data_IF_540686741680
#
_entry.id   IF_540686741680
#
_cell.length_a   1.000
_cell.length_b   1.000
_cell.length_c   1.000
_cell.angle_alpha   90.00
_cell.angle_beta   90.00
_cell.angle_gamma   90.00
#
_symmetry.space_group_name_H-M   'P 1'
#
loop_
_entity.id
_entity.type
_entity.pdbx_description
1 polymer ?
#
# COMPACT_ATOMS: atom_id res chain seq x y z
N UNK A 1 39.32 6.92 23.09
CA UNK A 1 38.56 5.75 23.98
C UNK A 1 36.72 5.73 23.39
N UNK A 2 36.39 5.20 22.80
CA UNK A 2 35.25 4.54 22.58
C UNK A 2 33.50 5.33 22.88
N UNK A 3 32.69 5.52 21.60
CA UNK A 3 32.42 4.12 20.67
C UNK A 3 31.75 4.43 19.67
N UNK A 4 31.89 3.30 18.31
CA UNK A 4 31.05 3.64 17.34
C UNK A 4 29.65 3.39 17.34
N UNK A 5 28.63 3.96 16.58
CA UNK A 5 27.03 3.76 16.84
C UNK A 5 26.89 2.18 15.68
N UNK A 6 26.46 1.71 16.80
CA UNK A 6 25.57 0.39 16.08
C UNK A 6 25.37 0.20 14.75
N UNK A 7 25.53 -0.26 14.13
CA UNK A 7 25.30 -0.79 12.74
C UNK A 7 23.81 -1.39 12.72
N UNK A 8 23.13 -1.06 11.87
CA UNK A 8 21.84 -1.82 11.55
C UNK A 8 22.19 -2.88 11.67
N UNK A 9 21.65 -4.25 12.10
CA UNK A 9 21.87 -5.39 12.07
C UNK A 9 20.70 -6.19 11.50
N UNK A 10 20.90 -6.36 10.35
CA UNK A 10 19.70 -6.75 9.01
C UNK A 10 19.13 -8.17 9.82
N UNK A 11 18.26 -8.70 10.58
CA UNK A 11 17.86 -9.99 10.78
C UNK A 11 17.57 -10.83 9.48
N UNK A 12 18.15 -11.12 8.73
CA UNK A 12 18.11 -11.80 7.73
C UNK A 12 18.96 -13.78 8.34
N UNK A 13 18.93 -13.42 9.49
CA UNK A 13 19.50 -14.75 10.22
C UNK A 13 18.63 -15.68 11.23
N UNK A 14 17.11 -15.03 11.17
CA UNK A 14 16.07 -15.79 11.78
C UNK A 14 14.58 -16.20 10.66
N UNK A 15 15.12 -16.76 9.43
CA UNK A 15 13.95 -17.19 8.79
C UNK A 15 13.82 -18.57 8.89
N UNK A 16 12.61 -19.00 9.81
CA UNK A 16 12.50 -20.65 10.03
C UNK A 16 12.54 -21.39 8.51
N UNK A 17 13.11 -22.28 8.69
CA UNK A 17 13.18 -23.16 7.73
C UNK A 17 12.10 -23.88 6.85
N UNK A 18 10.94 -23.64 7.39
CA UNK A 18 9.70 -24.46 6.79
C UNK A 18 9.36 -22.84 6.09
N UNK A 19 9.10 -21.30 6.16
CA UNK A 19 9.02 -20.33 5.89
C UNK A 19 10.37 -20.15 4.24
N UNK A 20 11.11 -20.67 5.25
CA UNK A 20 12.77 -20.61 3.74
C UNK A 20 12.22 -21.36 2.82
N UNK A 21 11.99 -22.66 2.79
CA UNK A 21 10.90 -23.92 1.81
C UNK A 21 9.81 -23.10 1.12
N UNK A 22 8.99 -22.85 2.03
CA UNK A 22 8.20 -22.14 0.91
C UNK A 22 8.32 -21.17 0.28
N UNK A 23 8.69 -20.00 0.54
CA UNK A 23 9.34 -18.94 -0.58
C UNK A 23 10.58 -19.63 -1.85
N UNK A 24 10.97 -20.43 -1.26
CA UNK A 24 12.08 -21.46 -2.48
C UNK A 24 11.49 -22.02 -3.18
N UNK A 25 9.63 -22.94 -3.21
CA UNK A 25 8.75 -23.64 -3.87
C UNK A 25 7.84 -22.48 -4.64
N UNK A 26 7.82 -21.41 -3.80
CA UNK A 26 6.90 -20.16 -4.35
C UNK A 26 8.13 -19.43 -5.56
N UNK A 27 9.44 -18.94 -5.40
CA UNK A 27 10.13 -18.80 -6.02
C UNK A 27 10.19 -19.29 -7.36
N UNK A 28 9.83 -20.21 -7.57
CA UNK A 28 10.27 -21.46 -9.00
C UNK A 28 8.58 -21.70 -9.53
N UNK A 29 7.98 -20.94 -8.89
CA UNK A 29 6.58 -20.96 -10.19
C UNK A 29 6.79 -20.47 -11.28
N UNK A 30 6.34 -21.19 -12.50
CA UNK A 30 6.46 -20.60 -13.51
C UNK A 30 5.92 -18.78 -14.17
N UNK A 31 4.72 -18.40 -13.13
CA UNK A 31 4.39 -16.83 -13.24
C UNK A 31 3.80 -16.69 -11.98
N UNK A 32 4.42 -15.40 -11.40
CA UNK A 32 4.59 -15.45 -10.08
C UNK A 32 4.11 -13.90 -9.87
N UNK A 33 2.53 -14.00 -8.34
CA UNK A 33 2.08 -12.99 -8.43
C UNK A 33 2.88 -12.70 -6.84
N UNK A 34 3.31 -11.24 -6.77
CA UNK A 34 3.72 -10.39 -5.44
C UNK A 34 2.41 -9.55 -5.15
N UNK A 35 1.40 -9.32 -4.50
CA UNK A 35 1.05 -8.51 -3.72
C UNK A 35 0.79 -8.02 -2.58
N UNK A 36 0.89 -6.86 -2.25
CA UNK A 36 1.45 -6.41 -0.89
C UNK A 36 0.45 -5.12 -0.72
N UNK A 37 -0.30 -5.04 0.56
CA UNK A 37 -0.68 -4.04 1.23
C UNK A 37 0.27 -2.91 1.58
N UNK A 38 -0.18 -1.45 1.63
CA UNK A 38 1.06 -0.69 1.91
C UNK A 38 0.48 -0.08 2.94
N UNK A 39 0.07 0.08 4.51
CA UNK A 39 0.04 0.71 5.21
C UNK A 39 0.07 -0.32 6.46
N UNK A 40 1.53 -0.15 7.04
CA UNK A 40 1.52 -1.44 8.14
C UNK A 40 2.52 -2.24 7.46
N UNK A 41 2.55 -2.32 6.16
CA UNK A 41 3.17 -3.78 5.42
C UNK A 41 4.21 -2.89 4.98
N UNK A 42 4.06 -1.89 3.86
CA UNK A 42 5.63 -1.30 2.75
C UNK A 42 5.86 -0.04 3.78
N UNK A 43 4.84 1.08 4.24
CA UNK A 43 4.65 1.87 4.99
C UNK A 43 4.63 1.83 6.71
N UNK A 44 5.53 1.80 7.46
CA UNK A 44 4.55 1.82 9.19
C UNK A 44 3.46 2.71 9.50
N UNK A 45 2.86 2.21 10.47
CA UNK A 45 1.55 3.08 11.04
C UNK A 45 2.11 4.22 11.71
N UNK A 46 1.69 5.32 11.27
CA UNK A 46 1.91 6.67 11.57
C UNK A 46 0.72 7.49 11.84
N UNK A 47 0.74 8.32 13.18
CA UNK A 47 -0.53 8.84 13.46
C UNK A 47 -0.58 9.94 12.30
N UNK A 48 -0.11 10.42 10.99
CA UNK A 48 -0.76 11.13 10.15
C UNK A 48 -0.62 10.74 8.85
N UNK A 49 -1.15 10.15 8.24
CA UNK A 49 -1.69 9.47 7.09
C UNK A 49 -0.83 9.50 5.67
N UNK A 50 -0.46 11.09 5.88
CA UNK A 50 0.03 12.07 4.79
C UNK A 50 1.52 11.55 5.10
N UNK A 51 1.78 10.91 6.29
CA UNK A 51 3.43 10.91 6.08
C UNK A 51 3.92 9.42 6.30
N UNK A 52 2.71 8.96 6.05
CA UNK A 52 3.51 6.74 5.75
C UNK A 52 3.73 6.56 4.89
N UNK A 53 5.63 6.89 4.82
CA UNK A 53 6.28 6.92 3.86
C UNK A 53 6.97 5.18 3.43
N UNK A 54 7.29 4.50 2.92
CA UNK A 54 7.28 3.23 2.64
C UNK A 54 9.26 3.23 3.04
N UNK A 55 9.18 1.69 3.80
CA UNK A 55 11.01 1.75 4.21
C UNK A 55 11.49 1.40 3.06
N UNK A 56 12.76 2.20 3.14
CA UNK A 56 13.84 2.08 1.88
C UNK A 56 14.25 0.36 1.86
N UNK A 57 13.96 0.19 2.84
CA UNK A 57 14.03 -1.31 2.40
C UNK A 57 13.07 -1.97 1.50
N UNK A 58 11.80 -1.92 1.89
CA UNK A 58 10.78 -2.41 1.17
C UNK A 58 10.22 -2.04 0.07
N UNK A 59 11.47 -0.68 -0.27
CA UNK A 59 10.78 -0.30 -2.18
C UNK A 59 12.00 -0.99 -2.82
N UNK A 60 13.12 -1.31 -1.73
CA UNK A 60 14.49 -1.80 -2.74
C UNK A 60 13.86 -3.36 -3.09
N UNK A 61 13.33 -4.42 -1.88
CA UNK A 61 12.77 -5.22 -2.53
C UNK A 61 11.30 -5.40 -3.64
N UNK A 62 10.65 -3.69 -3.40
CA UNK A 62 9.87 -4.54 -4.07
C UNK A 62 10.16 -3.88 -5.78
N UNK A 63 11.28 -3.00 -5.64
CA UNK A 63 12.15 -3.26 -7.04
C UNK A 63 12.70 -3.98 -7.72
N UNK A 64 13.32 -4.72 -6.55
CA UNK A 64 13.97 -6.13 -7.07
C UNK A 64 13.01 -7.17 -7.45
N UNK A 65 12.18 -7.44 -6.98
CA UNK A 65 11.18 -8.11 -7.26
C UNK A 65 10.08 -8.15 -8.65
N UNK A 66 9.90 -6.40 -9.22
CA UNK A 66 9.19 -6.24 -10.11
C UNK A 66 10.36 -6.16 -11.39
N UNK A 67 11.65 -6.48 -11.32
CA UNK A 67 12.54 -6.75 -12.67
C UNK A 67 12.88 -8.01 -12.60
N UNK A 68 12.01 -9.03 -11.83
CA UNK A 68 12.33 -10.66 -12.22
C UNK A 68 11.40 -11.26 -13.50
N UNK A 69 11.85 -11.66 -14.33
CA UNK A 69 11.09 -12.33 -15.12
C UNK A 69 10.10 -12.67 -15.13
N UNK A 70 8.80 -13.21 -15.66
CA UNK A 70 7.21 -13.48 -14.98
C UNK A 70 7.23 -13.55 -13.86
N UNK A 71 7.77 -12.17 -13.31
CA UNK A 71 6.84 -12.06 -12.13
C UNK A 71 6.00 -10.44 -12.06
N UNK A 72 5.46 -10.54 -11.50
CA UNK A 72 4.17 -9.35 -11.71
C UNK A 72 3.88 -8.95 -10.29
N UNK A 73 4.26 -7.51 -10.01
CA UNK A 73 3.93 -6.72 -8.35
C UNK A 73 3.49 -6.02 -8.98
N UNK A 74 2.36 -6.72 -7.29
CA UNK A 74 1.14 -4.56 -7.12
C UNK A 74 1.63 -4.36 -5.59
N UNK A 75 0.86 -2.96 -5.54
CA UNK A 75 0.56 -2.28 -4.49
C UNK A 75 -0.70 -2.42 -4.30
N UNK A 76 -1.42 -2.69 -3.55
CA UNK A 76 -2.65 -3.25 -2.81
C UNK A 76 -3.05 -2.04 -2.08
N UNK A 77 -3.91 -1.02 -2.09
CA UNK A 77 -3.91 -0.16 -0.56
C UNK A 77 -5.54 0.53 -0.71
N UNK A 78 -5.91 0.90 0.46
CA UNK A 78 -7.09 1.61 0.60
C UNK A 78 -7.04 3.46 0.70
N UNK A 79 -5.72 4.00 -0.17
CA UNK A 79 -5.73 5.26 -0.25
C UNK A 79 -6.12 4.97 -1.26
N UNK A 80 -6.78 6.58 -1.92
CA UNK A 80 -6.99 6.80 -3.31
C UNK A 80 -5.50 6.77 -4.07
N UNK A 81 -5.74 6.15 -5.02
CA UNK A 81 -4.71 6.15 -6.18
C UNK A 81 -3.49 7.24 -6.36
N UNK A 82 -3.68 8.45 -6.93
CA UNK A 82 -2.48 9.31 -6.82
C UNK A 82 -2.34 9.59 -4.90
N UNK A 83 -2.78 9.80 -4.36
CA UNK A 83 -1.69 9.63 -3.17
C UNK A 83 -1.17 8.49 -2.77
N UNK A 84 -1.22 7.60 -2.79
CA UNK A 84 -0.51 6.01 -3.36
C UNK A 84 1.00 6.33 -4.16
N UNK A 85 -0.03 6.74 -5.35
CA UNK A 85 1.64 7.07 -6.34
C UNK A 85 2.14 8.03 -5.62
N UNK A 86 1.80 9.30 -5.64
CA UNK A 86 3.02 10.25 -4.62
C UNK A 86 3.95 9.95 -3.54
N UNK A 87 2.78 9.33 -2.15
CA UNK A 87 4.03 8.46 -1.26
C UNK A 87 4.60 7.32 -1.38
N UNK A 88 4.35 6.41 -2.34
CA UNK A 88 4.82 5.53 -2.66
C UNK A 88 5.87 5.59 -3.49
N UNK A 89 6.16 6.48 -4.31
CA UNK A 89 7.34 6.29 -5.39
C UNK A 89 7.73 5.42 -5.98
N UNK A 90 7.13 4.74 -6.33
CA UNK A 90 7.55 3.28 -6.74
C UNK A 90 7.13 3.20 -8.44
N UNK A 91 8.46 2.61 -8.94
CA UNK A 91 8.78 2.60 -10.67
C UNK A 91 6.86 2.05 -11.25
N UNK A 92 7.34 2.20 -12.35
CA UNK A 92 6.12 2.16 -13.22
C UNK A 92 5.88 0.27 -13.49
N UNK A 93 6.93 -0.17 -13.22
CA UNK A 93 6.71 -2.17 -13.23
C UNK A 93 5.92 -2.26 -12.24
N UNK A 94 5.47 -1.56 -11.43
CA UNK A 94 4.92 -2.28 -10.05
C UNK A 94 3.41 -1.50 -9.61
N UNK A 95 2.41 -2.66 -10.18
CA UNK A 95 1.04 -2.26 -10.09
C UNK A 95 0.71 -1.48 -9.43
N UNK A 96 -0.17 -0.42 -9.31
CA UNK A 96 -0.52 0.43 -8.43
C UNK A 96 -2.19 0.25 -7.84
N UNK A 97 -2.90 -0.08 -7.36
CA UNK A 97 -4.29 -0.28 -7.13
C UNK A 97 -4.23 0.52 -5.83
N UNK A 98 -5.64 1.54 -5.97
CA UNK A 98 -6.43 2.52 -4.51
C UNK A 98 -7.28 1.86 -4.46
N UNK A 99 -8.01 2.99 -3.56
CA UNK A 99 -9.47 2.46 -3.12
C UNK A 99 -9.90 1.15 -3.26
N UNK A 100 -9.04 0.79 -2.00
CA UNK A 100 -9.14 -0.87 -1.64
C UNK A 100 -9.65 -1.83 -3.06
N UNK A 101 -9.08 -1.36 -4.32
CA UNK A 101 -9.46 -2.46 -5.29
C UNK A 101 -10.07 -1.27 -6.26
N UNK A 102 -10.48 -0.34 -5.68
CA UNK A 102 -11.74 0.43 -7.09
C UNK A 102 -11.02 1.53 -8.06
N UNK A 103 -9.51 1.62 -7.73
CA UNK A 103 -8.71 2.80 -8.72
C UNK A 103 -7.85 1.44 -9.33
N UNK A 104 -7.40 1.65 -10.49
CA UNK A 104 -6.28 1.00 -10.91
C UNK A 104 -6.01 1.48 -12.34
N UNK A 105 -4.70 1.16 -13.02
CA UNK A 105 -4.01 2.04 -13.91
C UNK A 105 -4.76 1.30 -15.15
N UNK A 106 -5.27 0.14 -15.10
CA UNK A 106 -6.05 -0.52 -16.42
C UNK A 106 -7.12 -0.50 -16.07
N UNK A 107 -7.84 0.43 -17.13
CA UNK A 107 -9.07 0.59 -17.76
C UNK A 107 -10.46 -0.04 -16.09
N UNK A 108 -10.69 -0.19 -15.63
CA UNK A 108 -11.80 -0.25 -14.58
C UNK A 108 -11.87 0.84 -13.55
N UNK A 109 -12.28 2.00 -14.11
CA UNK A 109 -13.43 2.72 -13.37
C UNK A 109 -14.54 2.29 -13.67
N UNK A 110 -14.66 1.31 -12.57
CA UNK A 110 -16.61 1.15 -12.79
C UNK A 110 -17.52 2.76 -12.07
N UNK A 111 -17.24 3.57 -13.22
CA UNK A 111 -17.99 4.91 -12.26
C UNK A 111 -19.43 4.50 -11.95
N UNK A 112 -19.51 4.47 -10.25
CA UNK A 112 -20.81 4.21 -9.79
C UNK A 112 -21.84 4.72 -10.71
N UNK A 113 -23.07 4.24 -10.87
CA UNK A 113 -24.12 4.58 -11.50
C UNK A 113 -24.72 6.03 -10.95
N UNK A 114 -25.01 6.83 -11.55
CA UNK A 114 -25.67 8.49 -11.55
C UNK A 114 -26.50 8.26 -9.86
N UNK A 115 -27.50 6.76 -9.62
CA UNK A 115 -28.27 6.36 -8.57
C UNK A 115 -27.40 6.52 -7.23
N UNK A 116 -26.66 5.92 -7.10
CA UNK A 116 -25.30 5.08 -6.41
C UNK A 116 -24.78 6.41 -5.99
N UNK A 117 -24.61 7.51 -6.70
CA UNK A 117 -23.58 9.00 -6.36
C UNK A 117 -24.43 9.33 -5.30
N UNK A 118 -26.19 9.44 -5.93
CA UNK A 118 -26.79 10.77 -4.53
C UNK A 118 -26.97 9.38 -3.27
N UNK A 119 -27.29 8.44 -3.05
CA UNK A 119 -27.04 7.43 -2.11
C UNK A 119 -25.67 7.65 -1.31
N UNK A 120 -24.54 7.97 -1.88
CA UNK A 120 -23.21 8.15 -1.49
C UNK A 120 -22.96 9.71 -0.83
N UNK A 121 -23.68 10.61 -1.43
CA UNK A 121 -23.63 11.92 -0.97
C UNK A 121 -24.46 12.16 0.56
N UNK A 122 -25.47 11.83 0.76
CA UNK A 122 -26.27 11.99 1.99
C UNK A 122 -25.56 11.21 3.16
N UNK A 123 -25.01 10.14 3.48
CA UNK A 123 -23.84 9.83 4.54
C UNK A 123 -22.99 10.78 4.65
N UNK A 124 -22.41 11.49 3.40
CA UNK A 124 -21.02 12.35 3.39
C UNK A 124 -21.47 13.76 3.92
N UNK A 125 -22.93 13.84 4.02
CA UNK A 125 -23.04 14.78 4.45
C UNK A 125 -23.74 15.28 5.96
N UNK A 126 -24.18 14.34 5.91
CA UNK A 126 -24.66 13.59 7.75
C UNK A 126 -22.95 13.76 8.55
N UNK A 127 -21.99 13.01 8.04
CA UNK A 127 -20.97 12.81 8.70
C UNK A 127 -19.66 14.25 8.95
N UNK A 128 -19.69 15.06 7.52
CA UNK A 128 -19.16 16.22 7.91
C UNK A 128 -19.97 16.80 9.05
N UNK A 129 -20.89 16.79 9.55
CA UNK A 129 -21.97 17.79 10.39
C UNK A 129 -21.88 17.33 11.75
N UNK A 130 -21.64 15.88 11.66
CA UNK A 130 -20.88 15.23 13.13
C UNK A 130 -19.56 15.90 13.51
N UNK A 131 -18.69 15.31 12.47
CA UNK A 131 -17.05 15.54 12.41
C UNK A 131 -16.99 17.05 12.85
N UNK A 132 -17.64 18.34 12.10
CA UNK A 132 -17.42 19.57 13.28
C UNK A 132 -17.81 20.00 14.57
N UNK A 133 -19.04 19.30 14.76
CA UNK A 133 -19.32 18.91 16.02
C UNK A 133 -18.62 18.00 17.23
N UNK A 134 -17.12 17.77 17.07
CA UNK A 134 -16.47 17.07 17.64
C UNK A 134 -15.00 17.23 17.56
N UNK A 135 -14.66 18.02 18.38
CA UNK A 135 -12.78 18.51 18.45
C UNK A 135 -12.13 17.15 18.31
N UNK A 136 -11.28 16.83 17.69
CA UNK A 136 -10.14 15.75 16.80
C UNK A 136 -10.62 14.89 15.76
N UNK A 137 -12.44 14.69 15.52
CA UNK A 137 -12.64 13.85 14.47
C UNK A 137 -11.95 14.69 13.40
N UNK A 138 -11.64 13.83 12.21
CA UNK A 138 -11.43 13.78 10.78
C UNK A 138 -12.47 13.34 10.07
N UNK A 139 -12.95 13.97 8.68
CA UNK A 139 -13.67 12.96 7.96
C UNK A 139 -12.79 12.92 6.64
N UNK A 140 -12.28 11.96 6.48
CA UNK A 140 -11.27 11.57 4.68
C UNK A 140 -12.54 10.97 3.86
N UNK A 141 -12.38 11.71 3.17
CA UNK A 141 -13.41 11.77 1.81
C UNK A 141 -12.33 10.92 0.66
N UNK A 142 -12.60 9.92 0.20
CA UNK A 142 -12.02 8.81 -0.48
C UNK A 142 -12.69 9.43 -2.22
N UNK A 143 -12.11 9.19 -3.31
CA UNK A 143 -12.76 9.11 -4.63
C UNK A 143 -13.69 8.50 -5.23
N UNK A 144 -13.91 6.69 -4.65
CA UNK A 144 -14.66 5.91 -4.86
C UNK A 144 -15.70 6.22 -3.97
#
# INVERSE_FOLDING_TARGET
MTSPATGGQTHAGDIPDELRAAIGRIARVPLLLVACDYDGTLAPIVEDPTKAVPLPESVAAIRALATLPQTTVAVISGRALRDLAVLSRLPSEVHLVGSHGSEFDIGFVERLAPELLEVRSRPKTELRQIAHGSPGVRLAAKPA
#
